data_IF_386652258704
#
_entry.id   IF_386652258704
#
_cell.length_a   1.000
_cell.length_b   1.000
_cell.length_c   1.000
_cell.angle_alpha   90.00
_cell.angle_beta   90.00
_cell.angle_gamma   90.00
#
_symmetry.space_group_name_H-M   'P 1'
#
loop_
_entity.id
_entity.type
_entity.pdbx_description
1 polymer ?
#
# COMPACT_ATOMS: atom_id res chain seq x y z
N UNK A 1 -9.82 2.20 -3.65
CA UNK A 1 -9.68 1.50 -1.87
C UNK A 1 -8.68 0.94 -1.57
N UNK A 2 -7.47 1.48 -0.80
CA UNK A 2 -6.74 0.97 0.00
C UNK A 2 -7.06 0.45 1.25
N UNK A 3 -6.59 -0.42 2.13
CA UNK A 3 -6.76 -0.61 3.19
C UNK A 3 -5.57 -1.03 3.79
N UNK A 4 -5.27 -0.67 4.93
CA UNK A 4 -3.71 -0.99 5.78
C UNK A 4 -3.94 -1.50 6.92
N UNK A 5 -4.05 -2.82 6.75
CA UNK A 5 -4.65 -3.28 8.41
C UNK A 5 -3.51 -3.72 9.47
N UNK A 6 -3.77 -3.85 10.33
CA UNK A 6 -3.06 -4.26 11.36
C UNK A 6 -3.83 -5.01 12.59
N UNK A 7 -3.47 -5.91 13.60
CA UNK A 7 -3.87 -6.58 14.65
C UNK A 7 -4.48 -5.85 15.39
N UNK A 8 -6.15 -5.67 14.95
CA UNK A 8 -6.89 -4.34 16.16
C UNK A 8 -6.83 -3.38 15.32
N UNK A 9 -6.45 -2.67 14.14
CA UNK A 9 -6.73 -1.38 13.49
C UNK A 9 -6.90 -1.49 12.10
N UNK A 10 -7.55 -0.70 11.20
CA UNK A 10 -7.60 -0.63 9.64
C UNK A 10 -7.30 0.90 9.84
N UNK A 11 -6.31 1.63 8.38
CA UNK A 11 -6.37 2.30 7.82
C UNK A 11 -6.50 2.67 6.44
N UNK A 12 -7.62 3.18 6.17
CA UNK A 12 -8.29 3.47 4.70
C UNK A 12 -8.64 4.13 3.96
N UNK A 13 -7.84 4.32 2.72
CA UNK A 13 -7.66 5.01 2.12
C UNK A 13 -8.72 5.33 0.55
N UNK A 14 -9.40 6.23 0.84
CA UNK A 14 -10.79 6.09 -0.42
C UNK A 14 -10.23 7.23 -1.23
N UNK A 15 -9.31 7.06 -1.84
CA UNK A 15 -9.18 8.50 -3.03
C UNK A 15 -8.47 7.37 -3.46
N UNK A 16 -7.34 8.64 -5.16
CA UNK A 16 -6.92 7.94 -5.48
C UNK A 16 -5.41 8.40 -4.94
N UNK A 17 -4.42 7.48 -5.46
CA UNK A 17 -3.20 7.16 -5.04
C UNK A 17 -2.34 7.24 -6.22
N UNK A 18 -1.45 8.20 -5.98
CA UNK A 18 -0.02 8.01 -7.11
C UNK A 18 0.39 6.64 -7.34
N UNK A 19 0.52 5.70 -8.31
CA UNK A 19 0.81 4.49 -8.18
C UNK A 19 1.13 3.71 -9.53
N UNK A 20 2.77 3.56 -9.26
CA UNK A 20 3.29 3.08 -10.45
C UNK A 20 4.12 1.60 -10.20
N UNK A 21 3.67 0.58 -11.60
CA UNK A 21 4.10 -0.52 -11.36
C UNK A 21 5.51 -0.24 -11.79
N UNK A 22 6.54 -1.41 -11.57
CA UNK A 22 7.71 -1.56 -12.24
C UNK A 22 8.59 -2.74 -12.05
N UNK A 23 8.98 -3.28 -12.69
CA UNK A 23 10.30 -4.95 -12.37
C UNK A 23 10.88 -4.80 -11.66
N UNK A 24 11.34 -5.39 -10.72
CA UNK A 24 12.47 -5.37 -10.16
C UNK A 24 12.76 -7.15 -10.30
N UNK A 25 13.76 -7.36 -10.30
CA UNK A 25 14.65 -8.66 -10.60
C UNK A 25 13.40 -9.22 -11.56
N UNK A 26 12.81 -10.51 -11.14
CA UNK A 26 12.30 -11.52 -12.07
C UNK A 26 10.43 -11.24 -11.27
N UNK A 27 10.87 -10.18 -10.73
CA UNK A 27 9.18 -10.04 -9.97
C UNK A 27 8.77 -8.45 -10.24
N UNK A 28 7.33 -8.33 -10.39
CA UNK A 28 6.72 -6.88 -10.29
C UNK A 28 6.66 -6.18 -8.69
N UNK A 29 6.80 -5.02 -8.88
CA UNK A 29 6.22 -4.47 -8.02
C UNK A 29 5.61 -3.29 -8.20
N UNK A 30 4.40 -2.55 -7.40
CA UNK A 30 3.84 -1.69 -7.37
C UNK A 30 4.40 -0.51 -6.11
N UNK A 31 4.83 0.66 -6.47
CA UNK A 31 5.12 1.61 -6.05
C UNK A 31 3.99 2.78 -5.40
N UNK A 32 3.48 2.86 -4.01
CA UNK A 32 2.31 3.84 -3.82
C UNK A 32 2.99 5.23 -3.45
N UNK A 33 2.52 6.42 -3.50
CA UNK A 33 2.82 7.50 -2.49
C UNK A 33 1.10 8.23 -2.22
N UNK A 34 1.12 8.03 -1.20
CA UNK A 34 -0.44 8.56 -0.60
C UNK A 34 -0.42 9.82 -0.55
N UNK A 35 -1.82 10.59 -0.68
CA UNK A 35 -1.95 12.10 -0.87
C UNK A 35 -1.68 12.39 0.24
N UNK A 36 -0.83 13.33 0.30
CA UNK A 36 0.12 14.28 1.77
C UNK A 36 -0.44 14.76 2.77
N UNK A 37 -1.56 14.97 2.10
CA UNK A 37 -2.73 14.99 3.72
C UNK A 37 -2.92 13.59 4.58
N UNK A 38 -2.50 12.55 4.25
CA UNK A 38 -2.21 11.19 5.23
C UNK A 38 -1.33 11.07 5.45
N UNK A 39 -0.27 11.69 4.80
CA UNK A 39 1.80 11.55 5.47
C UNK A 39 0.98 11.19 6.85
N UNK A 40 0.49 12.29 7.67
CA UNK A 40 0.79 12.15 8.93
C UNK A 40 0.26 11.06 10.06
N UNK A 41 -1.00 10.85 9.76
CA UNK A 41 -1.58 9.80 10.13
C UNK A 41 -0.80 8.45 9.73
N UNK A 42 -0.17 8.16 8.30
CA UNK A 42 -0.15 6.84 7.81
C UNK A 42 1.42 6.74 9.04
N UNK A 43 2.30 7.89 8.84
CA UNK A 43 3.54 7.36 9.90
C UNK A 43 3.17 7.49 11.30
N UNK A 44 1.91 7.84 11.94
CA UNK A 44 1.97 7.67 13.03
C UNK A 44 1.12 6.10 13.52
N UNK A 45 0.44 5.22 12.58
CA UNK A 45 -0.03 4.32 12.71
C UNK A 45 0.86 3.59 12.50
N UNK A 46 1.97 3.64 11.51
CA UNK A 46 3.37 2.56 11.35
C UNK A 46 4.55 2.83 11.99
N UNK A 47 4.61 3.46 12.65
CA UNK A 47 5.44 4.04 14.17
C UNK A 47 5.05 3.30 15.77
N UNK A 48 3.20 3.59 15.54
CA UNK A 48 2.28 2.56 16.62
C UNK A 48 2.75 1.32 16.04
N UNK A 49 2.78 0.55 15.19
CA UNK A 49 2.52 -0.87 14.87
C UNK A 49 4.19 -1.54 14.16
N UNK A 50 4.96 -0.61 14.64
CA UNK A 50 6.53 -1.12 14.45
C UNK A 50 6.92 -2.66 15.25
N UNK A 51 7.88 -3.25 14.28
CA UNK A 51 7.46 -4.77 14.75
C UNK A 51 6.30 -5.72 14.29
N UNK A 52 5.12 -5.12 14.17
CA UNK A 52 3.63 -6.13 13.44
C UNK A 52 3.94 -6.44 12.01
N UNK A 53 3.14 -7.49 11.93
CA UNK A 53 2.49 -7.53 9.72
C UNK A 53 1.79 -6.76 9.38
N UNK A 54 2.03 -5.92 9.05
CA UNK A 54 0.62 -4.89 8.01
C UNK A 54 0.40 -5.81 6.96
N UNK A 55 -0.93 -6.21 7.07
CA UNK A 55 -1.23 -6.37 5.69
C UNK A 55 -2.09 -5.11 4.46
N UNK A 56 -1.73 -5.37 3.42
CA UNK A 56 -2.37 -4.52 2.21
C UNK A 56 -3.55 -5.16 1.86
N UNK A 57 -4.61 -4.33 1.48
CA UNK A 57 -5.58 -5.11 0.87
C UNK A 57 -5.74 -3.60 -0.46
N UNK A 58 -5.81 -3.98 -1.46
CA UNK A 58 -6.38 -3.12 -2.41
C UNK A 58 -8.01 -3.94 -3.08
N UNK A 59 -8.84 -2.86 -3.08
CA UNK A 59 -10.25 -3.23 -3.98
C UNK A 59 -10.53 -4.45 -2.97
N UNK A 60 -10.47 -4.56 -1.63
CA UNK A 60 -10.63 -5.86 -0.86
C UNK A 60 -9.87 -7.48 -1.07
N UNK A 61 -8.83 -7.56 -1.70
CA UNK A 61 -8.03 -8.37 -2.43
C UNK A 61 -7.16 -7.90 -1.37
N UNK A 62 -6.17 -8.73 -0.43
CA UNK A 62 -5.39 -8.93 0.02
C UNK A 62 -3.78 -9.23 -1.00
N UNK A 63 -3.28 -8.34 -0.43
CA UNK A 63 -1.97 -8.48 -2.01
C UNK A 63 -0.71 -9.24 -1.03
N UNK A 64 -0.64 -8.38 0.04
CA UNK A 64 0.83 -8.42 0.68
C UNK A 64 0.95 -8.24 2.33
N UNK A 65 1.41 -8.68 2.62
CA UNK A 65 2.00 -8.82 4.45
C UNK A 65 3.46 -8.14 4.77
N UNK A 66 3.67 -7.22 4.23
CA UNK A 66 4.92 -6.81 5.59
C UNK A 66 4.87 -6.54 6.77
N UNK A 67 6.32 -6.75 7.02
CA UNK A 67 6.38 -6.03 8.43
C UNK A 67 6.68 -5.01 8.57
N UNK A 68 5.78 -4.17 9.48
CA UNK A 68 6.46 -2.87 9.83
C UNK A 68 7.57 -2.77 10.37
N UNK A 69 9.05 -2.39 9.73
CA UNK A 69 10.56 -2.36 10.08
C UNK A 69 10.49 -0.99 11.30
N UNK A 70 9.66 0.10 10.49
CA UNK A 70 10.23 1.82 10.96
C UNK A 70 8.85 2.27 10.87
N UNK A 71 8.98 3.80 11.59
CA UNK A 71 8.15 4.68 10.62
C UNK A 71 8.29 5.04 9.66
N UNK A 72 7.18 5.37 8.82
CA UNK A 72 7.12 6.11 7.30
C UNK A 72 6.52 6.91 7.45
N UNK A 73 7.59 8.26 6.96
CA UNK A 73 7.26 9.58 7.13
C UNK A 73 6.44 10.21 6.00
N UNK A 74 6.70 9.84 4.76
CA UNK A 74 6.43 10.08 3.35
C UNK A 74 5.37 9.63 2.30
N UNK A 75 4.76 8.93 3.47
CA UNK A 75 3.41 8.11 2.74
C UNK A 75 3.48 7.61 1.41
N UNK A 76 5.06 6.77 1.49
CA UNK A 76 5.58 5.86 0.19
C UNK A 76 4.95 4.76 0.72
N UNK A 77 5.18 3.14 -0.26
CA UNK A 77 4.76 2.06 0.06
C UNK A 77 4.83 1.50 -1.09
N UNK A 78 5.44 0.31 -0.97
CA UNK A 78 5.50 -1.05 -2.35
C UNK A 78 4.72 -2.19 -1.77
N UNK A 79 4.43 -2.86 -2.72
CA UNK A 79 3.65 -3.95 -3.25
C UNK A 79 4.72 -4.64 -3.83
N UNK A 80 5.50 -5.73 -3.48
CA UNK A 80 6.16 -7.11 -4.35
C UNK A 80 5.79 -8.08 -4.31
N UNK A 81 6.44 -8.50 -5.41
CA UNK A 81 6.34 -10.43 -5.36
C UNK A 81 5.02 -10.17 -6.40
N UNK A 82 4.40 -9.33 -7.25
CA UNK A 82 3.28 -9.65 -8.25
C UNK A 82 4.14 -10.30 -9.61
N UNK A 83 2.92 -10.63 -10.27
CA UNK A 83 2.62 -10.42 -11.86
C UNK A 83 2.88 -9.21 -12.47
N UNK A 84 3.72 -9.34 -13.45
CA UNK A 84 3.14 -8.19 -14.87
C UNK A 84 1.91 -7.33 -14.60
N UNK A 85 1.07 -8.67 -15.14
CA UNK A 85 -0.19 -8.01 -15.58
C UNK A 85 -0.81 -7.70 -13.87
N UNK A 86 -0.49 -8.36 -12.74
CA UNK A 86 -1.73 -8.00 -11.49
C UNK A 86 -0.41 -6.91 -11.40
N UNK A 87 0.95 -6.12 -11.31
CA UNK A 87 1.02 -4.98 -11.15
C UNK A 87 0.58 -3.73 -11.36
N UNK A 88 0.12 -3.95 -12.67
CA UNK A 88 0.11 -2.89 -13.67
C UNK A 88 -1.98 -3.04 -13.56
N UNK A 89 -2.48 -3.46 -13.17
CA UNK A 89 -4.02 -3.61 -12.77
C UNK A 89 -4.38 -2.70 -11.63
N UNK A 90 -3.47 -3.33 -10.40
CA UNK A 90 -3.16 -2.92 -8.94
C UNK A 90 -2.77 -1.35 -9.18
N UNK A 91 -1.44 -0.69 -10.10
CA UNK A 91 -1.57 0.59 -10.29
C UNK A 91 -2.76 1.24 -10.57
N UNK A 92 -3.69 0.79 -11.55
CA UNK A 92 -4.57 1.31 -12.40
C UNK A 92 -5.86 1.29 -11.39
N UNK A 93 -5.75 0.61 -10.43
CA UNK A 93 -6.94 0.72 -9.56
C UNK A 93 -6.29 1.55 -8.61
N UNK A 94 -5.29 1.64 -8.07
CA UNK A 94 -4.59 2.68 -6.72
C UNK A 94 -4.72 4.43 -7.60
N UNK A 95 -4.51 4.52 -8.42
CA UNK A 95 -4.86 5.68 -9.11
C UNK A 95 -6.12 6.56 -9.46
N UNK A 96 -7.42 5.34 -9.88
CA UNK A 96 -8.36 5.59 -9.91
C UNK A 96 -9.10 5.87 -8.35
N UNK A 97 -8.75 5.60 -7.29
CA UNK A 97 -8.90 5.65 -6.31
C UNK A 97 -10.37 4.51 -5.81
N UNK A 98 -10.98 3.86 -7.01
CA UNK A 98 -12.34 3.14 -6.96
C UNK A 98 -11.73 1.74 -7.54
N UNK A 99 -12.75 0.97 -7.30
CA UNK A 99 -12.71 -0.68 -7.63
C UNK A 99 -13.87 -1.32 -8.28
N UNK A 100 -13.64 -0.79 -9.61
CA UNK A 100 -14.99 -1.04 -11.07
C UNK A 100 -14.39 -2.43 -11.64
#
# INVERSE_FOLDING_TARGET
MIAFTVPGQSFSVNTAVEAEARAEGDSWQVFGRLPENLHAAFADMTAMHAGKTMALSVCGKQLNRPTLRTRIENGVFAITGLSEADAERVAAQLNRGRCD
#
